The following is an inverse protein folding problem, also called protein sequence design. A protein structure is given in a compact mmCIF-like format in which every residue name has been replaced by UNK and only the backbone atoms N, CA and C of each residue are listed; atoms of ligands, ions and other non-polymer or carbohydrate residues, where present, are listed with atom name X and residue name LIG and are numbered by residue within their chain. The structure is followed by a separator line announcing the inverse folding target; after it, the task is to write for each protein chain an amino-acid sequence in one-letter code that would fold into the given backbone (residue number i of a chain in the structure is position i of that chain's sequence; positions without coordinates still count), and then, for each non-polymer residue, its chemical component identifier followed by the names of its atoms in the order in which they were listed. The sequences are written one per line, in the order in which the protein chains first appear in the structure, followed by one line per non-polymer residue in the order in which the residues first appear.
data_IF_812451787964
#
_entry.id   IF_812451787964
#
_cell.length_a   1.000
_cell.length_b   1.000
_cell.length_c   1.000
_cell.angle_alpha   90.00
_cell.angle_beta   90.00
_cell.angle_gamma   90.00
#
_symmetry.space_group_name_H-M   'P 1'
#
loop_
_entity.id
_entity.type
_entity.pdbx_description
1 polymer ?
#
# COMPACT_ATOMS: atom_id res chain seq x y z
N UNK A 1 3.77 -24.91 10.21
CA UNK A 1 4.08 -23.06 10.69
C UNK A 1 3.56 -22.55 9.75
N UNK A 2 2.66 -21.08 10.31
CA UNK A 2 1.81 -20.35 9.69
C UNK A 2 2.88 -19.10 9.72
N UNK A 3 3.11 -18.31 8.53
CA UNK A 3 4.09 -16.89 8.58
C UNK A 3 3.19 -16.35 9.80
N UNK A 4 3.58 -15.48 10.36
CA UNK A 4 2.65 -14.43 11.02
C UNK A 4 2.57 -13.28 10.21
N UNK A 5 1.50 -12.36 10.08
CA UNK A 5 1.60 -11.66 9.21
C UNK A 5 2.09 -9.69 9.98
N UNK A 6 2.71 -9.31 9.55
CA UNK A 6 3.17 -8.34 9.91
C UNK A 6 2.34 -6.57 9.10
N UNK A 7 2.58 -5.26 9.79
CA UNK A 7 2.59 -4.37 9.32
C UNK A 7 4.02 -3.39 8.67
N UNK A 8 3.71 -3.36 7.58
CA UNK A 8 4.59 -2.63 6.86
C UNK A 8 4.49 -1.30 6.38
N UNK A 9 5.45 0.06 6.77
CA UNK A 9 4.85 1.00 6.89
C UNK A 9 5.62 1.43 5.45
N UNK A 10 4.85 2.61 4.44
CA UNK A 10 5.40 2.94 3.15
C UNK A 10 4.76 4.30 3.33
N UNK A 11 5.33 5.18 2.76
CA UNK A 11 4.95 6.74 2.72
C UNK A 11 5.06 7.26 1.15
N UNK A 12 4.15 7.41 0.37
CA UNK A 12 3.82 8.03 -0.68
C UNK A 12 3.42 9.48 -1.14
N UNK A 13 3.30 10.03 -1.94
CA UNK A 13 2.31 11.41 -2.42
C UNK A 13 1.20 11.04 -2.70
N UNK A 14 0.19 11.67 -2.49
CA UNK A 14 -1.24 11.14 -2.49
C UNK A 14 -2.20 11.33 -3.45
N UNK A 15 -0.89 11.89 -4.81
CA UNK A 15 -1.49 11.11 -6.35
C UNK A 15 -1.19 9.42 -6.70
N UNK A 16 0.08 9.30 -5.81
CA UNK A 16 0.80 8.05 -5.93
C UNK A 16 -0.26 6.91 -4.93
N UNK A 17 -0.42 7.63 -3.79
CA UNK A 17 -1.69 6.77 -3.00
C UNK A 17 -2.93 6.36 -3.41
N UNK A 18 -3.73 7.03 -4.41
CA UNK A 18 -4.69 7.36 -5.37
C UNK A 18 -4.58 6.10 -5.93
N UNK A 19 -3.64 5.78 -6.83
CA UNK A 19 -3.44 5.16 -7.63
C UNK A 19 -3.00 3.49 -7.14
N UNK A 20 -2.18 3.64 -5.82
CA UNK A 20 -2.10 2.04 -4.87
C UNK A 20 -3.05 1.93 -4.30
N UNK A 21 -4.38 2.40 -4.01
CA UNK A 21 -5.20 2.10 -3.71
C UNK A 21 -6.12 1.46 -4.31
N UNK A 22 -6.32 2.16 -5.42
CA UNK A 22 -7.66 1.48 -6.49
C UNK A 22 -6.70 -0.19 -7.06
N UNK A 23 -5.04 0.06 -6.83
CA UNK A 23 -4.74 -1.10 -7.20
C UNK A 23 -4.68 -2.12 -6.12
N UNK A 24 -4.95 -2.15 -4.75
CA UNK A 24 -5.23 -2.86 -3.84
C UNK A 24 -6.60 -3.14 -3.66
N UNK A 25 -7.60 -2.26 -4.10
CA UNK A 25 -8.93 -2.82 -3.96
C UNK A 25 -9.56 -3.65 -5.38
N UNK A 26 -8.61 -3.47 -6.24
CA UNK A 26 -8.80 -4.43 -7.62
C UNK A 26 -8.64 -5.83 -7.03
N UNK A 27 -7.55 -5.59 -6.68
CA UNK A 27 -6.38 -7.10 -6.30
C UNK A 27 -7.28 -7.96 -5.21
N UNK A 28 -8.29 -6.76 -4.09
CA UNK A 28 -8.34 -7.58 -3.18
C UNK A 28 -9.90 -8.40 -3.51
N UNK A 29 -10.79 -7.78 -4.77
CA UNK A 29 -11.94 -8.15 -5.14
C UNK A 29 -11.83 -9.42 -5.99
N UNK A 30 -10.67 -9.17 -6.70
CA UNK A 30 -10.04 -10.56 -7.87
C UNK A 30 -9.66 -11.98 -7.21
N UNK A 31 -9.30 -11.81 -5.78
CA UNK A 31 -9.18 -12.50 -4.90
C UNK A 31 -10.21 -13.39 -4.08
N UNK A 32 -10.84 -12.15 -3.78
CA UNK A 32 -11.88 -12.64 -2.45
C UNK A 32 -11.33 -12.13 -1.56
N UNK A 33 -9.99 -11.59 -0.81
CA UNK A 33 -9.92 -10.95 0.11
C UNK A 33 -9.02 -9.72 0.52
N UNK A 34 -10.25 -9.03 0.77
CA UNK A 34 -9.36 -7.37 0.96
C UNK A 34 -8.05 -7.06 1.95
N UNK A 35 -7.32 -6.31 1.32
CA UNK A 35 -6.21 -6.11 1.90
C UNK A 35 -6.22 -4.98 3.43
N UNK A 36 -5.96 -5.48 4.13
CA UNK A 36 -5.84 -4.59 5.67
C UNK A 36 -5.15 -3.86 5.73
N UNK A 37 -5.54 -2.38 5.36
CA UNK A 37 -4.36 -1.13 5.82
C UNK A 37 -5.66 0.24 6.52
N UNK A 38 -4.14 0.67 6.90
CA UNK A 38 -4.74 1.94 7.24
C UNK A 38 -3.58 2.93 6.65
N UNK A 39 -4.56 4.46 6.52
CA UNK A 39 -3.82 5.55 5.58
C UNK A 39 -4.03 6.90 6.45
N UNK A 40 -3.48 7.86 6.39
CA UNK A 40 -3.07 8.77 7.19
C UNK A 40 -2.24 9.75 6.42
N UNK A 41 -2.76 11.14 6.62
CA UNK A 41 -1.59 12.90 5.93
C UNK A 41 -0.35 12.15 7.10
N UNK A 42 0.41 12.57 6.70
CA UNK A 42 1.39 13.03 7.31
C UNK A 42 2.92 13.83 6.87
N UNK A 43 2.55 14.47 6.75
CA UNK A 43 2.63 15.94 6.14
C UNK A 43 2.61 16.36 4.90
N UNK A 44 3.97 17.12 4.72
CA UNK A 44 4.13 17.30 2.82
C UNK A 44 6.02 17.24 2.69
N UNK A 45 6.07 17.14 1.37
CA UNK A 45 7.26 16.94 0.80
C UNK A 45 8.21 17.90 0.18
N UNK A 46 9.13 18.37 -0.01
CA UNK A 46 9.89 19.17 -0.57
C UNK A 46 9.33 20.27 -1.71
N UNK A 47 8.31 19.52 -2.51
CA UNK A 47 7.70 20.17 -3.37
C UNK A 47 5.85 20.86 -3.07
N UNK A 48 5.89 20.41 -1.91
CA UNK A 48 4.24 21.07 -1.37
C UNK A 48 3.36 20.34 -1.39
N UNK A 49 3.76 19.05 -1.89
CA UNK A 49 3.21 17.67 -2.00
C UNK A 49 2.39 16.74 -1.22
N UNK A 50 0.85 16.61 -0.20
CA UNK A 50 0.77 15.79 0.63
C UNK A 50 1.71 14.65 0.41
N UNK A 51 2.02 14.39 1.84
CA UNK A 51 2.40 12.62 2.10
C UNK A 51 1.56 11.75 2.67
N UNK A 52 1.16 10.60 2.30
CA UNK A 52 0.27 9.92 3.12
C UNK A 52 1.08 8.60 3.54
N UNK A 53 0.42 8.44 4.64
CA UNK A 53 1.50 7.17 5.99
C UNK A 53 0.43 6.03 5.56
N UNK A 54 1.09 4.82 4.88
CA UNK A 54 0.36 3.63 4.93
C UNK A 54 0.71 2.74 5.57
N UNK A 55 -0.19 1.69 6.66
CA UNK A 55 0.48 0.67 7.33
C UNK A 55 -0.26 0.08 6.84
N UNK A 56 0.22 -1.34 6.12
CA UNK A 56 -0.64 -2.69 5.35
C UNK A 56 0.12 -3.96 5.97
N UNK A 57 -1.29 -4.68 6.23
CA UNK A 57 -0.24 -6.18 6.89
C UNK A 57 -0.94 -6.64 5.62
N UNK A 58 0.78 -7.77 6.05
CA UNK A 58 0.78 -9.14 4.84
C UNK A 58 1.61 -9.73 5.36
N UNK A 59 1.95 -11.25 4.79
CA UNK A 59 2.86 -11.94 5.43
C UNK A 59 4.25 -11.66 5.08
N UNK A 60 5.17 -11.81 4.74
CA UNK A 60 6.88 -11.75 4.66
C UNK A 60 6.58 -12.05 3.03
N UNK A 61 6.17 -13.25 3.15
CA UNK A 61 6.35 -13.82 1.70
C UNK A 61 5.25 -12.95 0.65
N UNK A 62 4.28 -12.13 0.85
CA UNK A 62 3.55 -11.40 0.03
C UNK A 62 4.54 -10.39 -0.46
N UNK A 63 5.52 -9.42 0.36
CA UNK A 63 5.94 -8.26 0.12
C UNK A 63 6.74 -8.02 -1.55
N UNK A 64 7.01 -9.23 -2.24
CA UNK A 64 7.34 -8.88 -3.64
C UNK A 64 6.58 -8.92 -4.45
N UNK A 65 5.27 -9.32 -4.10
CA UNK A 65 3.55 -9.43 -4.30
C UNK A 65 3.02 -7.44 -4.31
N UNK A 66 3.59 -7.34 -3.05
CA UNK A 66 3.21 -5.87 -2.84
C UNK A 66 4.15 -4.99 -3.81
N UNK A 67 5.00 -5.06 -3.78
CA UNK A 67 5.90 -4.28 -4.31
C UNK A 67 5.73 -4.18 -5.62
N UNK A 68 4.95 -5.05 -6.54
CA UNK A 68 4.53 -5.32 -7.85
C UNK A 68 3.65 -4.39 -8.09
N UNK A 69 2.51 -4.58 -6.94
CA UNK A 69 1.16 -3.75 -7.49
C UNK A 69 1.93 -2.08 -7.28
N UNK A 70 2.66 -1.74 -6.20
CA UNK A 70 2.86 -0.22 -6.06
C UNK A 70 3.77 0.01 -7.33
N UNK A 71 4.65 -0.58 -7.74
CA UNK A 71 5.68 -0.44 -8.87
C UNK A 71 4.47 0.03 -10.46
N UNK A 72 3.42 -1.11 -10.35
CA UNK A 72 2.50 -0.92 -11.28
C UNK A 72 1.49 0.77 -11.13
N UNK A 73 1.27 0.57 -10.39
CA UNK A 73 0.08 1.79 -9.28
C UNK A 73 1.00 3.02 -9.99
N UNK A 74 2.66 2.86 -9.47
CA UNK A 74 3.28 4.77 -9.92
C UNK A 74 2.97 4.75 -11.26
N UNK A 75 2.43 4.45 -12.07
CA UNK A 75 3.22 4.80 -13.86
C UNK A 75 1.63 5.18 -13.87
#
# INVERSE_FOLDING_TARGET
MFASEKWYNIELAWYEWEGFREALKKDGEEWGTPWTYEASECGVDADGERLIHIEIKCAPADLPYLNELLMESAW
#
